data_IF_479336864800
#
_entry.id   IF_479336864800
#
_cell.length_a   1.000
_cell.length_b   1.000
_cell.length_c   1.000
_cell.angle_alpha   90.00
_cell.angle_beta   90.00
_cell.angle_gamma   90.00
#
_symmetry.space_group_name_H-M   'P 1'
#
loop_
_entity.id
_entity.type
_entity.pdbx_description
1 polymer ?
#
# COMPACT_ATOMS: atom_id res chain seq x y z
N UNK A 1 22.98 -14.52 -1.76
CA UNK A 1 23.21 -12.82 -1.14
C UNK A 1 22.07 -12.75 -0.04
N UNK A 2 22.18 -11.89 0.81
CA UNK A 2 21.17 -11.42 2.15
C UNK A 2 20.31 -10.84 1.00
N UNK A 3 19.05 -11.29 1.98
CA UNK A 3 18.27 -10.26 1.51
C UNK A 3 17.73 -9.04 2.42
N UNK A 4 17.61 -8.01 1.61
CA UNK A 4 16.90 -6.65 2.49
C UNK A 4 15.79 -6.03 1.33
N UNK A 5 14.80 -6.27 2.47
CA UNK A 5 13.34 -5.75 2.26
C UNK A 5 13.23 -4.31 2.69
N UNK A 6 12.51 -3.50 1.86
CA UNK A 6 12.44 -1.99 1.81
C UNK A 6 10.85 -2.03 1.10
N UNK A 7 10.10 -1.13 2.08
CA UNK A 7 8.94 -1.23 1.68
C UNK A 7 8.54 0.89 1.77
N UNK A 8 7.54 1.22 1.46
CA UNK A 8 7.07 2.95 1.69
C UNK A 8 6.28 2.32 3.13
N UNK A 9 6.09 3.42 3.82
CA UNK A 9 5.25 3.32 4.95
C UNK A 9 3.57 3.02 5.20
N UNK A 10 2.90 3.35 3.61
CA UNK A 10 1.29 2.69 3.63
C UNK A 10 1.72 0.88 3.85
N UNK A 11 2.39 0.23 3.60
CA UNK A 11 1.94 -1.65 3.30
C UNK A 11 1.68 -2.03 5.09
N UNK A 12 0.87 -1.02 5.77
CA UNK A 12 0.22 -1.29 7.04
C UNK A 12 0.32 -3.25 7.79
N UNK A 13 1.59 -3.12 7.44
CA UNK A 13 2.18 -4.64 8.91
C UNK A 13 2.28 -5.04 10.03
N UNK A 14 1.71 -5.49 10.35
CA UNK A 14 2.00 -5.64 12.30
C UNK A 14 3.65 -5.82 12.52
N UNK A 15 3.60 -4.97 13.70
CA UNK A 15 4.60 -4.48 13.90
C UNK A 15 5.81 -5.61 14.31
N UNK A 16 5.86 -6.92 14.30
CA UNK A 16 6.69 -8.08 14.17
C UNK A 16 7.05 -8.29 12.78
N UNK A 17 6.67 -7.83 11.77
CA UNK A 17 6.89 -8.43 10.21
C UNK A 17 7.59 -6.64 9.97
N UNK A 18 7.35 -5.36 9.98
CA UNK A 18 8.07 -4.24 10.08
C UNK A 18 9.25 -4.48 10.72
N UNK A 19 9.81 -4.87 11.61
CA UNK A 19 10.97 -5.54 12.23
C UNK A 19 11.95 -6.17 11.05
N UNK A 20 11.52 -6.63 10.33
CA UNK A 20 12.19 -7.41 9.08
C UNK A 20 12.40 -6.92 7.80
N UNK A 21 11.78 -5.55 7.52
CA UNK A 21 12.14 -4.59 7.05
C UNK A 21 12.61 -3.48 6.80
N UNK A 22 12.85 -2.60 5.78
CA UNK A 22 13.00 -1.51 5.90
C UNK A 22 12.03 -0.46 5.11
N UNK A 23 11.52 0.89 6.40
CA UNK A 23 10.51 1.93 5.82
C UNK A 23 11.29 2.89 5.38
N UNK A 24 10.78 3.14 4.07
CA UNK A 24 11.28 4.77 3.54
C UNK A 24 9.66 5.43 3.75
N UNK A 25 9.79 6.30 4.55
CA UNK A 25 8.61 7.28 5.18
C UNK A 25 8.11 8.14 4.48
N UNK A 26 6.40 7.66 4.54
CA UNK A 26 5.62 8.59 3.49
C UNK A 26 5.61 10.33 4.42
N UNK A 27 5.54 11.52 3.56
CA UNK A 27 5.62 12.56 4.41
C UNK A 27 4.34 12.89 4.83
N UNK A 28 3.55 12.75 6.04
CA UNK A 28 2.37 13.47 6.68
C UNK A 28 2.47 14.98 6.71
N UNK A 29 1.29 15.92 6.31
CA UNK A 29 1.68 17.26 5.46
C UNK A 29 0.52 18.06 6.80
N UNK A 30 0.66 18.48 8.13
CA UNK A 30 -0.59 19.48 8.51
C UNK A 30 -0.39 20.73 8.42
N UNK A 31 -1.50 21.70 9.00
CA UNK A 31 -1.02 22.92 8.60
C UNK A 31 0.69 23.72 9.24
N UNK A 32 0.80 23.09 10.41
CA UNK A 32 1.59 24.35 11.13
C UNK A 32 2.70 22.81 11.70
N UNK A 33 2.93 21.75 10.66
CA UNK A 33 3.88 20.57 11.12
C UNK A 33 3.98 19.78 9.80
N UNK A 34 5.06 19.38 9.39
CA UNK A 34 5.34 18.01 8.58
C UNK A 34 6.32 16.91 9.44
N UNK A 35 5.88 15.80 9.27
CA UNK A 35 6.23 14.44 10.29
C UNK A 35 6.77 13.73 9.17
N UNK A 36 6.84 12.91 9.34
CA UNK A 36 7.39 11.71 8.72
C UNK A 36 6.51 10.09 9.75
N UNK A 37 6.13 9.65 8.40
CA UNK A 37 5.13 8.73 9.12
C UNK A 37 6.22 7.33 10.00
N UNK A 38 5.46 6.51 10.70
CA UNK A 38 6.06 5.85 11.95
C UNK A 38 7.62 6.40 12.01
N UNK A 39 8.07 7.52 11.82
CA UNK A 39 9.39 8.14 12.32
C UNK A 39 9.30 8.92 13.35
N UNK A 40 8.32 9.85 13.07
CA UNK A 40 8.14 11.24 14.16
C UNK A 40 6.78 11.23 15.00
N UNK A 41 5.82 10.39 14.39
CA UNK A 41 4.51 10.00 14.41
C UNK A 41 4.06 8.39 14.43
N UNK A 42 3.95 8.09 15.66
CA UNK A 42 3.09 6.68 15.52
C UNK A 42 1.65 6.74 14.78
N UNK A 43 0.70 5.68 14.43
CA UNK A 43 -0.47 5.49 13.76
C UNK A 43 -1.77 6.00 15.23
N UNK A 44 -0.99 5.53 16.31
CA UNK A 44 -2.27 6.13 17.17
C UNK A 44 -2.00 7.78 17.42
N UNK A 45 -0.94 8.22 17.51
CA UNK A 45 -1.06 9.56 17.83
C UNK A 45 -0.98 10.36 16.18
N UNK A 46 -0.82 10.03 15.18
CA UNK A 46 -1.93 10.33 14.50
C UNK A 46 -3.12 10.62 13.73
N UNK A 47 -3.66 9.17 14.59
CA UNK A 47 -5.31 9.17 14.67
C UNK A 47 -5.57 10.64 15.72
N UNK A 48 -5.47 10.19 16.52
CA UNK A 48 -6.06 10.82 17.55
C UNK A 48 -5.71 12.82 17.10
N UNK A 49 -4.13 12.80 16.12
CA UNK A 49 -4.28 13.98 15.50
C UNK A 49 -5.74 14.41 14.30
N UNK A 50 -5.69 13.41 13.84
CA UNK A 50 -6.77 13.16 12.67
C UNK A 50 -8.32 13.32 13.24
N UNK A 51 -8.40 12.95 14.07
CA UNK A 51 -10.40 13.70 15.04
C UNK A 51 -9.90 14.71 15.92
N UNK A 52 -8.90 15.49 16.13
CA UNK A 52 -8.78 17.06 16.25
C UNK A 52 -8.55 18.24 15.31
N UNK A 53 -8.86 17.48 14.28
CA UNK A 53 -8.52 18.62 13.09
C UNK A 53 -9.74 18.48 12.45
N UNK A 54 -10.45 19.83 11.84
CA UNK A 54 -11.75 19.74 10.76
C UNK A 54 -10.96 20.08 9.18
N UNK A 55 -9.89 19.90 9.17
CA UNK A 55 -9.13 19.64 7.85
C UNK A 55 -8.78 18.51 7.00
N UNK A 56 -8.41 18.35 6.18
CA UNK A 56 -7.58 16.71 5.55
C UNK A 56 -6.37 17.06 5.42
N UNK A 57 -5.63 16.67 6.05
CA UNK A 57 -4.18 16.27 6.25
C UNK A 57 -3.43 16.13 4.71
N UNK A 58 -2.61 17.10 4.59
CA UNK A 58 -1.61 16.14 2.89
C UNK A 58 -0.34 15.17 3.49
N UNK A 59 -0.38 14.36 2.01
CA UNK A 59 0.90 13.65 2.05
C UNK A 59 1.59 13.28 0.82
N UNK A 60 2.83 13.17 1.44
CA UNK A 60 4.29 12.81 -0.26
C UNK A 60 4.47 11.87 -0.12
N UNK A 61 4.58 11.54 -1.31
CA UNK A 61 6.05 9.71 -1.07
C UNK A 61 6.67 9.78 -0.75
N UNK A 62 7.50 8.87 -0.17
CA UNK A 62 9.29 9.27 0.05
C UNK A 62 9.91 9.73 -0.89
N UNK A 63 10.77 10.15 -1.12
CA UNK A 63 11.45 10.58 -1.63
C UNK A 63 12.62 9.26 -2.50
N UNK A 64 13.43 9.56 -3.31
CA UNK A 64 14.15 8.51 -3.89
C UNK A 64 15.51 8.18 -2.63
N UNK A 65 15.74 9.36 -2.20
CA UNK A 65 16.55 9.38 -0.87
C UNK A 65 16.35 8.69 0.17
N UNK A 66 15.65 8.38 0.73
CA UNK A 66 14.69 7.82 1.13
C UNK A 66 14.78 6.40 1.08
N UNK A 67 14.42 5.97 -0.51
CA UNK A 67 14.76 4.31 -0.41
C UNK A 67 16.24 4.34 -0.92
N UNK A 68 17.27 5.10 -1.17
CA UNK A 68 18.56 4.96 -1.63
C UNK A 68 19.02 4.75 -0.24
N UNK A 69 19.15 5.39 0.91
CA UNK A 69 19.72 5.14 1.88
C UNK A 69 19.87 3.21 2.91
N UNK A 70 18.59 2.97 2.39
CA UNK A 70 18.51 1.44 2.73
C UNK A 70 18.69 0.17 1.72
N UNK A 71 19.36 0.67 0.73
CA UNK A 71 20.06 0.08 -0.35
C UNK A 71 21.50 -0.66 -0.08
N UNK A 72 21.60 -1.80 -0.08
CA UNK A 72 23.38 -2.64 0.34
C UNK A 72 23.59 -3.59 -1.29
N UNK A 73 25.02 -2.73 -1.09
CA UNK A 73 26.06 -3.33 -2.31
C UNK A 73 25.73 -5.05 -2.11
N UNK A 74 26.16 -5.85 -1.39
CA UNK A 74 26.20 -7.68 -0.96
C UNK A 74 24.82 -7.90 -0.82
N UNK A 75 23.71 -7.13 -1.29
CA UNK A 75 22.33 -7.68 -0.63
C UNK A 75 21.21 -7.85 -2.33
N UNK A 76 20.31 -8.60 -2.03
CA UNK A 76 19.39 -8.89 -3.13
C UNK A 76 18.16 -7.88 -2.49
N UNK A 77 18.03 -7.01 -2.86
CA UNK A 77 17.60 -5.63 -2.86
C UNK A 77 16.28 -5.58 -3.25
N UNK A 78 14.95 -5.88 -2.78
CA UNK A 78 13.32 -5.86 -2.70
C UNK A 78 13.19 -4.16 -2.56
N UNK A 79 12.56 -4.04 -3.49
CA UNK A 79 11.72 -2.49 -2.82
C UNK A 79 10.16 -2.50 -3.69
N UNK A 80 9.08 -2.71 -2.27
CA UNK A 80 7.80 -2.64 -1.96
C UNK A 80 7.56 -1.71 -2.36
N UNK A 81 6.63 -0.87 -3.04
CA UNK A 81 5.73 0.50 -3.03
C UNK A 81 4.63 -0.06 -3.78
N UNK A 82 3.70 1.01 -2.82
CA UNK A 82 2.08 1.25 -3.24
C UNK A 82 1.91 1.54 -4.68
N UNK A 83 0.93 0.87 -5.19
CA UNK A 83 0.13 1.40 -6.57
C UNK A 83 0.73 2.73 -7.46
N UNK A 84 1.73 2.84 -8.39
CA UNK A 84 1.83 3.69 -8.75
C UNK A 84 0.34 4.86 -9.38
N UNK A 85 -0.31 4.23 -9.44
CA UNK A 85 -1.89 4.48 -9.99
C UNK A 85 -2.11 5.64 -8.61
N UNK A 86 -1.54 5.77 -7.12
CA UNK A 86 -2.01 6.11 -6.22
C UNK A 86 -1.04 7.32 -5.78
N UNK A 87 0.33 6.60 -5.91
CA UNK A 87 1.10 7.75 -5.25
C UNK A 87 2.51 7.61 -6.37
N UNK A 88 3.79 8.55 -6.53
CA UNK A 88 5.07 8.34 -6.96
C UNK A 88 5.82 7.64 -6.05
N UNK A 89 5.85 6.98 -5.08
CA UNK A 89 6.62 6.35 -4.55
C UNK A 89 7.69 5.00 -5.26
N UNK A 90 6.74 4.62 -5.98
CA UNK A 90 7.18 3.43 -7.38
C UNK A 90 8.43 4.41 -7.93
N UNK A 91 7.89 5.11 -8.66
CA UNK A 91 8.82 6.17 -9.35
C UNK A 91 9.99 6.56 -8.58
N UNK A 92 10.30 7.00 -7.41
CA UNK A 92 11.12 7.44 -6.55
C UNK A 92 11.68 6.61 -6.63
N UNK A 93 11.07 4.93 -6.10
CA UNK A 93 11.80 3.57 -6.00
C UNK A 93 12.81 3.58 -7.36
N UNK A 94 12.45 3.40 -7.90
CA UNK A 94 12.96 3.76 -9.54
C UNK A 94 14.17 4.47 -9.72
N UNK A 95 13.95 5.64 -9.56
CA UNK A 95 15.30 6.88 -9.37
C UNK A 95 16.01 6.38 -8.45
N UNK A 96 16.24 5.55 -7.07
CA UNK A 96 16.64 5.21 -6.48
C UNK A 96 17.32 4.46 -6.39
N UNK A 97 16.95 2.97 -7.71
CA UNK A 97 17.67 1.90 -8.23
C UNK A 97 18.50 2.22 -9.00
N UNK A 98 18.67 3.29 -9.71
CA UNK A 98 18.96 3.86 -11.04
C UNK A 98 20.15 4.53 -9.94
N UNK A 99 19.95 5.35 -9.30
CA UNK A 99 21.25 6.31 -8.32
C UNK A 99 22.28 5.34 -7.80
N UNK A 100 21.60 3.90 -7.52
CA UNK A 100 22.40 2.93 -6.74
C UNK A 100 23.20 1.88 -7.34
N UNK A 101 22.43 1.90 -8.66
CA UNK A 101 23.21 1.08 -9.87
C UNK A 101 24.90 1.94 -10.43
N UNK A 102 24.33 3.06 -10.51
CA UNK A 102 25.30 3.98 -10.94
C UNK A 102 26.65 4.25 -10.32
N UNK A 103 26.22 3.94 -8.84
CA UNK A 103 27.56 4.07 -7.83
C UNK A 103 28.17 2.64 -7.39
N UNK A 104 27.35 1.07 -7.84
CA UNK A 104 27.43 0.16 -6.90
C UNK A 104 27.94 -0.56 -8.26
N UNK A 105 28.88 -1.12 -9.06
CA UNK A 105 29.29 -2.37 -9.60
C UNK A 105 28.54 -3.91 -9.02
N UNK A 106 27.94 -4.54 -9.75
CA UNK A 106 27.27 -5.58 -9.34
C UNK A 106 26.12 -5.31 -8.09
N UNK A 107 25.34 -4.08 -8.18
CA UNK A 107 24.79 -4.28 -7.17
C UNK A 107 23.30 -4.99 -7.77
N UNK A 108 22.45 -5.64 -6.75
CA UNK A 108 21.03 -6.13 -7.12
C UNK A 108 20.06 -5.33 -6.83
N UNK A 109 18.75 -4.91 -7.32
CA UNK A 109 17.71 -3.79 -6.96
C UNK A 109 16.59 -4.22 -7.97
N UNK A 110 15.70 -5.06 -7.00
CA UNK A 110 14.38 -5.36 -7.74
C UNK A 110 13.18 -4.26 -6.74
N UNK A 111 12.79 -3.89 -8.14
CA UNK A 111 11.30 -2.54 -7.80
C UNK A 111 9.97 -3.33 -8.33
N UNK A 112 9.47 -3.26 -7.09
CA UNK A 112 8.01 -3.88 -7.47
C UNK A 112 6.79 -2.83 -7.18
N UNK A 113 5.88 -2.58 -8.15
CA UNK A 113 4.61 -1.67 -8.36
C UNK A 113 3.39 -3.00 -7.71
N UNK A 114 2.85 -2.58 -6.45
CA UNK A 114 2.31 -3.49 -6.12
C UNK A 114 0.68 -3.19 -6.63
N UNK A 115 0.03 -2.19 -7.41
CA UNK A 115 -0.83 -2.10 -7.62
C UNK A 115 -1.71 -2.26 -6.40
N UNK A 116 -1.50 -2.50 -5.35
CA UNK A 116 -2.12 -2.05 -4.13
C UNK A 116 -1.77 -1.25 -3.68
N UNK A 117 -2.32 -0.97 -2.28
CA UNK A 117 -2.08 0.07 -0.99
C UNK A 117 -2.31 -0.96 0.59
N UNK A 118 -1.76 -0.09 1.22
CA UNK A 118 -2.42 -0.69 2.35
C UNK A 118 -2.33 -2.18 3.00
N UNK A 119 -2.63 -3.13 3.23
CA UNK A 119 -2.75 -4.42 3.77
C UNK A 119 -2.48 -5.31 2.47
N UNK A 120 -2.70 -4.64 1.39
CA UNK A 120 -2.77 -5.47 0.18
C UNK A 120 -1.25 -5.56 -0.03
N UNK A 121 -0.74 -4.18 0.15
CA UNK A 121 1.00 -3.75 -0.55
C UNK A 121 1.73 -4.72 0.82
N UNK A 122 1.27 -4.99 2.04
CA UNK A 122 1.43 -5.80 3.48
C UNK A 122 1.87 -7.23 3.02
N UNK A 123 0.13 -7.86 2.50
CA UNK A 123 0.64 -9.21 1.82
C UNK A 123 1.67 -9.47 0.69
N UNK A 124 2.10 -8.79 -0.26
CA UNK A 124 2.76 -8.26 -1.11
C UNK A 124 4.36 -8.52 0.22
N UNK A 125 4.64 -8.21 0.55
CA UNK A 125 5.56 -8.09 1.72
C UNK A 125 5.79 -9.47 2.65
N UNK A 126 4.60 -10.17 2.72
CA UNK A 126 4.50 -11.44 3.41
C UNK A 126 4.92 -12.43 2.35
N UNK A 127 4.35 -12.51 1.24
CA UNK A 127 4.54 -13.41 0.13
C UNK A 127 6.10 -13.78 -0.01
N UNK A 128 7.08 -12.11 -0.47
CA UNK A 128 8.19 -12.35 -0.52
C UNK A 128 8.96 -13.08 0.53
N UNK A 129 8.68 -12.56 1.52
CA UNK A 129 9.31 -13.35 2.95
C UNK A 129 9.11 -15.07 2.75
N UNK A 130 7.70 -15.02 2.55
CA UNK A 130 7.64 -16.67 2.33
C UNK A 130 8.57 -17.56 1.04
N UNK A 131 8.75 -16.89 -0.35
CA UNK A 131 9.43 -17.19 -1.24
C UNK A 131 10.49 -17.19 -0.77
N UNK A 132 11.64 -16.21 -0.20
CA UNK A 132 12.70 -16.65 0.74
C UNK A 132 12.91 -17.14 1.89
N UNK A 133 11.79 -17.70 2.42
CA UNK A 133 12.43 -18.54 3.09
C UNK A 133 12.23 -20.23 2.75
N UNK A 134 11.77 -20.56 1.62
CA UNK A 134 11.76 -21.34 0.66
C UNK A 134 12.96 -21.58 -0.42
N UNK A 135 14.35 -20.80 0.19
CA UNK A 135 15.25 -20.68 -0.48
C UNK A 135 14.93 -20.59 -2.23
N UNK A 136 13.81 -20.00 -2.82
CA UNK A 136 13.69 -20.37 -4.19
C UNK A 136 14.67 -19.29 -4.88
N UNK A 137 15.14 -19.89 -5.78
CA UNK A 137 15.79 -18.63 -6.79
C UNK A 137 15.38 -17.00 -6.92
N UNK A 138 16.29 -16.34 -7.69
CA UNK A 138 15.08 -14.64 -7.63
C UNK A 138 14.41 -14.58 -9.05
N UNK A 139 14.80 -15.43 -9.99
CA UNK A 139 14.01 -15.58 -11.24
C UNK A 139 12.52 -16.05 -10.56
N UNK A 140 12.65 -17.51 -10.04
CA UNK A 140 11.28 -18.13 -9.72
C UNK A 140 10.78 -16.71 -8.71
N UNK A 141 11.39 -16.12 -7.53
CA UNK A 141 10.50 -15.02 -6.68
C UNK A 141 9.88 -13.65 -7.38
N UNK A 142 11.07 -13.32 -8.36
CA UNK A 142 10.51 -12.20 -9.38
C UNK A 142 9.11 -12.44 -10.22
N UNK A 143 9.19 -13.95 -10.61
CA UNK A 143 7.73 -14.74 -11.25
C UNK A 143 6.57 -14.87 -10.54
N UNK A 144 6.66 -15.36 -9.37
CA UNK A 144 6.05 -16.07 -8.59
C UNK A 144 5.38 -14.72 -7.88
N UNK A 145 5.80 -13.34 -7.17
CA UNK A 145 5.78 -12.26 -6.68
C UNK A 145 5.03 -11.51 -7.81
N UNK A 146 5.13 -11.33 -9.36
CA UNK A 146 4.53 -10.93 -10.16
C UNK A 146 3.05 -11.21 -10.11
N UNK A 147 2.93 -12.56 -10.26
CA UNK A 147 1.89 -13.34 -10.52
C UNK A 147 0.80 -12.71 -9.18
N UNK A 148 1.53 -13.22 -8.02
CA UNK A 148 0.60 -13.01 -6.87
C UNK A 148 0.27 -11.76 -7.26
N UNK A 149 0.70 -10.48 -7.23
CA UNK A 149 0.88 -8.94 -7.19
C UNK A 149 -0.84 -9.12 -8.32
N UNK A 150 -0.76 -9.81 -9.38
CA UNK A 150 -1.64 -9.19 -10.58
C UNK A 150 -3.13 -10.10 -9.86
N UNK A 151 -2.72 -11.31 -9.31
CA UNK A 151 -4.21 -12.00 -8.64
C UNK A 151 -4.21 -11.27 -7.36
N UNK A 152 -3.80 -10.20 -6.63
CA UNK A 152 -4.54 -9.60 -5.40
C UNK A 152 -5.94 -9.25 -5.84
N UNK A 153 -7.22 -9.44 -5.22
CA UNK A 153 -8.26 -8.62 -5.29
C UNK A 153 -8.32 -8.08 -3.79
N UNK A 154 -8.48 -6.24 -4.01
CA UNK A 154 -8.47 -5.63 -3.11
C UNK A 154 -9.92 -4.72 -2.40
N UNK A 155 -10.69 -4.77 -1.46
CA UNK A 155 -11.85 -3.88 -1.59
C UNK A 155 -11.71 -2.95 0.09
N UNK A 156 -12.51 -2.28 -0.24
CA UNK A 156 -12.57 -1.58 1.22
C UNK A 156 -14.31 -0.64 1.11
N UNK A 157 -14.44 -0.45 2.34
CA UNK A 157 -15.85 0.61 2.66
C UNK A 157 -14.97 1.74 3.96
N UNK A 158 -15.72 2.69 2.98
CA UNK A 158 -15.35 4.00 3.80
C UNK A 158 -16.21 4.61 4.48
N UNK A 159 -16.52 5.44 5.70
CA UNK A 159 -17.19 5.91 6.36
C UNK A 159 -17.30 7.36 6.07
N UNK A 160 -16.23 7.87 5.39
CA UNK A 160 -15.96 9.17 5.51
C UNK A 160 -14.66 9.57 3.56
N UNK A 161 -15.41 9.83 2.83
CA UNK A 161 -14.02 9.81 1.75
C UNK A 161 -13.79 11.42 1.77
N UNK A 162 -13.69 12.23 2.89
CA UNK A 162 -13.55 13.94 2.35
C UNK A 162 -11.79 13.66 1.96
N UNK A 163 -11.42 12.96 2.78
CA UNK A 163 -9.63 12.51 2.41
C UNK A 163 -9.31 11.91 1.14
N UNK A 164 -9.62 11.48 0.18
CA UNK A 164 -9.60 10.23 -0.73
C UNK A 164 -10.36 11.72 -1.88
N UNK A 165 -11.00 12.43 -1.58
CA UNK A 165 -11.93 13.58 -2.85
C UNK A 165 -10.49 14.68 -2.40
N UNK A 166 -10.07 15.47 -1.73
CA UNK A 166 -9.15 16.31 -1.51
C UNK A 166 -7.80 15.85 -1.64
N UNK A 167 -7.90 14.70 -1.77
CA UNK A 167 -6.44 14.16 -2.30
C UNK A 167 -6.39 14.05 -3.77
N UNK A 168 -7.41 14.13 -4.69
CA UNK A 168 -7.36 13.89 -6.19
C UNK A 168 -7.13 12.04 -5.95
N UNK A 169 -7.26 11.71 -5.38
CA UNK A 169 -6.97 10.25 -5.68
C UNK A 169 -8.26 9.31 -6.75
N UNK A 170 -9.52 10.27 -5.82
CA UNK A 170 -10.65 9.31 -6.67
C UNK A 170 -11.37 10.31 -8.07
N UNK A 171 -10.50 11.25 -8.92
CA UNK A 171 -10.66 12.42 -9.70
C UNK A 171 -11.07 11.49 -10.83
N UNK A 172 -11.31 10.51 -11.19
CA UNK A 172 -11.55 8.88 -12.30
C UNK A 172 -13.03 8.79 -12.22
N UNK A 173 -13.35 9.00 -10.80
CA UNK A 173 -14.71 8.77 -10.21
C UNK A 173 -15.64 9.67 -9.84
N UNK A 174 -14.96 10.62 -9.64
CA UNK A 174 -16.06 11.89 -8.93
C UNK A 174 -17.32 12.38 -8.93
N UNK A 175 -17.53 12.10 -10.54
CA UNK A 175 -18.81 12.56 -11.58
C UNK A 175 -19.56 11.07 -10.98
N UNK A 176 -19.50 9.87 -10.10
CA UNK A 176 -19.87 9.29 -9.76
C UNK A 176 -20.56 9.15 -8.86
N UNK A 177 -20.30 9.92 -7.48
CA UNK A 177 -20.11 10.14 -6.32
C UNK A 177 -21.12 11.20 -6.42
N UNK A 178 -21.99 12.35 -6.89
CA UNK A 178 -23.32 13.05 -6.51
C UNK A 178 -24.49 11.93 -5.77
N UNK A 179 -24.66 13.45 -4.41
CA UNK A 179 -26.46 12.72 -3.86
C UNK A 179 -25.79 11.26 -2.77
N UNK A 180 -24.92 11.39 -1.77
CA UNK A 180 -24.56 10.36 -1.46
C UNK A 180 -25.56 10.21 -0.12
N UNK A 181 -26.18 10.97 0.78
CA UNK A 181 -26.68 10.91 1.64
C UNK A 181 -27.07 9.42 2.06
N UNK A 182 -26.49 8.78 3.51
CA UNK A 182 -26.69 7.78 3.84
C UNK A 182 -26.22 6.70 3.01
N UNK A 183 -25.52 6.54 2.03
CA UNK A 183 -25.09 5.87 0.80
C UNK A 183 -23.21 5.48 1.55
N UNK A 184 -22.98 3.98 1.42
CA UNK A 184 -21.59 3.52 1.64
C UNK A 184 -21.27 3.18 0.22
N UNK A 185 -19.97 3.11 -0.35
CA UNK A 185 -19.60 2.74 -1.41
C UNK A 185 -18.50 1.68 -1.04
N UNK A 186 -18.25 0.50 -1.88
CA UNK A 186 -17.88 0.06 -1.57
C UNK A 186 -16.71 -0.25 -3.11
N UNK A 187 -15.51 0.24 -2.59
CA UNK A 187 -14.47 0.49 -3.54
C UNK A 187 -13.43 -0.48 -3.64
N UNK A 188 -12.43 -1.07 -4.48
CA UNK A 188 -11.41 -1.60 -4.41
C UNK A 188 -10.37 -1.06 -5.37
N UNK A 189 -9.50 -1.68 -5.96
CA UNK A 189 -8.35 -1.74 -6.92
C UNK A 189 -9.23 -2.03 -8.84
N UNK A 190 -8.80 -1.02 -9.77
CA UNK A 190 -8.92 -2.18 -10.83
C UNK A 190 -7.33 -2.86 -11.06
N UNK A 191 -7.59 -3.44 -12.40
CA UNK A 191 -6.00 -3.82 -13.37
C UNK A 191 -4.82 -3.29 -13.24
N UNK A 192 -5.00 -1.78 -12.76
CA UNK A 192 -4.20 -0.72 -12.91
C UNK A 192 -3.44 -0.51 -11.71
N UNK A 193 -4.11 -0.77 -10.77
CA UNK A 193 -4.21 -0.34 -9.28
C UNK A 193 -4.84 1.25 -8.38
N UNK A 194 -5.50 1.95 -9.98
CA UNK A 194 -6.17 2.66 -9.33
C UNK A 194 -7.65 2.50 -8.67
N UNK A 195 -7.99 3.14 -8.05
CA UNK A 195 -9.22 2.84 -7.23
C UNK A 195 -10.42 2.84 -8.01
N UNK A 196 -11.27 2.18 -7.54
CA UNK A 196 -12.48 1.43 -8.96
C UNK A 196 -13.72 1.71 -7.35
N UNK A 197 -14.57 2.14 -8.58
CA UNK A 197 -16.16 1.91 -7.30
C UNK A 197 -16.93 0.91 -7.92
N UNK A 198 -16.80 -0.21 -7.42
CA UNK A 198 -17.93 -1.47 -7.12
C UNK A 198 -19.32 -1.12 -7.22
N UNK A 199 -19.55 -0.57 -6.17
CA UNK A 199 -21.19 -0.31 -5.67
C UNK A 199 -21.20 0.56 -4.92
N UNK A 200 -22.97 0.80 -4.95
CA UNK A 200 -23.29 2.37 -4.01
C UNK A 200 -24.25 1.43 -2.73
N UNK A 201 -23.96 1.39 -1.52
CA UNK A 201 -25.19 0.60 -0.77
C UNK A 201 -25.89 1.65 0.07
N UNK A 202 -26.96 1.42 0.61
CA UNK A 202 -27.62 2.30 1.51
C UNK A 202 -27.65 1.18 2.77
N UNK A 203 -26.86 1.79 4.06
CA UNK A 203 -26.88 1.21 5.15
C UNK A 203 -25.42 0.14 5.46
N UNK A 204 -25.19 0.56 6.45
CA UNK A 204 -23.55 0.08 6.97
C UNK A 204 -23.91 -1.49 6.97
N UNK A 205 -25.00 -2.48 7.82
CA UNK A 205 -24.99 -3.50 7.89
C UNK A 205 -24.80 -4.26 6.38
N UNK A 206 -25.98 -3.83 5.53
CA UNK A 206 -26.02 -4.28 4.30
C UNK A 206 -24.58 -4.25 3.30
N UNK A 207 -23.98 -2.85 3.45
CA UNK A 207 -22.48 -2.56 2.77
C UNK A 207 -21.49 -3.61 2.65
N UNK A 208 -21.77 -3.96 5.02
CA UNK A 208 -20.77 -5.15 5.17
C UNK A 208 -20.84 -6.33 4.66
N UNK A 209 -22.07 -7.17 4.70
CA UNK A 209 -22.82 -8.19 3.79
C UNK A 209 -22.44 -7.97 2.75
N UNK A 210 -22.62 -7.03 1.48
CA UNK A 210 -21.93 -7.02 0.08
C UNK A 210 -20.66 -6.97 -0.01
N UNK A 211 -20.08 -6.67 0.75
CA UNK A 211 -18.43 -6.63 1.10
C UNK A 211 -17.65 -8.32 1.12
N UNK A 212 -18.77 -9.00 1.76
CA UNK A 212 -18.90 -10.04 1.90
C UNK A 212 -18.74 -10.95 0.72
N UNK A 213 -19.86 -10.73 0.20
CA UNK A 213 -20.46 -11.43 -0.97
C UNK A 213 -19.13 -11.16 -1.88
N UNK A 214 -18.60 -10.30 -2.21
CA UNK A 214 -17.68 -9.49 -2.78
C UNK A 214 -16.17 -10.37 -3.12
N UNK A 215 -15.87 -10.78 -1.45
CA UNK A 215 -14.96 -11.67 -0.96
C UNK A 215 -15.36 -13.29 -1.70
N UNK A 216 -16.34 -13.32 -1.48
CA UNK A 216 -16.71 -14.63 -2.08
C UNK A 216 -16.71 -14.99 -3.49
N UNK A 217 -17.01 -13.93 -4.13
CA UNK A 217 -17.36 -14.04 -5.77
C UNK A 217 -16.18 -13.54 -6.57
N UNK A 218 -15.01 -12.81 -5.98
CA UNK A 218 -13.55 -12.57 -6.31
C UNK A 218 -12.91 -13.47 -6.09
N UNK A 219 -12.93 -14.07 -4.67
CA UNK A 219 -12.33 -15.11 -4.26
C UNK A 219 -12.34 -16.39 -4.55
N UNK A 220 -11.02 -16.90 -5.19
CA UNK A 220 -10.62 -18.13 -5.36
C UNK A 220 -9.78 -19.00 -4.46
N UNK A 221 -10.50 -20.48 -4.30
CA UNK A 221 -9.60 -20.83 -3.31
C UNK A 221 -9.33 -20.23 -2.08
N UNK A 222 -10.44 -19.65 -1.39
CA UNK A 222 -9.77 -19.08 -0.24
C UNK A 222 -9.41 -19.60 0.94
N UNK A 223 -9.82 -21.28 1.30
CA UNK A 223 -9.20 -22.08 2.25
C UNK A 223 -7.43 -21.84 2.01
N UNK A 224 -7.06 -21.67 1.10
CA UNK A 224 -5.06 -21.81 0.99
C UNK A 224 -4.70 -20.15 1.08
N UNK A 225 -5.64 -19.58 0.95
CA UNK A 225 -5.29 -17.72 0.60
C UNK A 225 -5.27 -17.23 1.96
N UNK A 226 -4.47 -15.90 1.62
CA UNK A 226 -4.55 -15.09 2.68
C UNK A 226 -5.10 -14.09 2.81
N UNK A 227 -6.80 -13.81 3.68
CA UNK A 227 -7.31 -12.92 4.17
C UNK A 227 -6.24 -11.39 4.96
N UNK A 228 -5.89 -10.24 4.36
CA UNK A 228 -5.65 -9.39 5.14
C UNK A 228 -6.61 -8.09 5.55
N UNK A 229 -6.95 -8.13 6.49
CA UNK A 229 -7.77 -6.83 7.54
C UNK A 229 -7.13 -5.96 7.84
N UNK A 230 -7.36 -4.53 6.62
CA UNK A 230 -7.05 -3.10 8.07
C UNK A 230 -8.63 -2.74 7.92
N UNK A 231 -8.32 -1.85 9.37
CA UNK A 231 -9.30 -1.59 9.71
C UNK A 231 -8.69 -0.24 11.11
N UNK A 232 -9.39 0.79 10.61
CA UNK A 232 -9.50 2.07 11.65
C UNK A 232 -11.16 2.08 12.87
N UNK A 233 -11.00 1.85 13.84
CA UNK A 233 -12.43 2.40 14.82
C UNK A 233 -13.75 1.83 14.23
N UNK A 234 -13.33 0.58 14.05
CA UNK A 234 -15.05 0.03 13.66
C UNK A 234 -15.43 -1.28 14.16
#
# INVERSE_FOLDING_TARGET
>A
MKLNIIADSSCDLPEKYLKKIKLAPMTLKFKDEVVKDRVNISPSEFYNKLKSINYSPGSAAPSAGDFLQHLKKDHDNFIIAISSALSSSYNNALVAKDLFLDKVNDGVVHVFDTLNASVGEGLVILKLLELREKSTSNSTVLNELGSYIEGLNTFFLLENMDNLINSGRLNKIMGKLVNLLNIKLLMGKDDNGAIKLYDKIRGSKKAFETLLDYIEEYGSDLENKYLGIAHYDC
#
